data_IF_457150399132
#
_entry.id   IF_457150399132
#
_cell.length_a   1.000
_cell.length_b   1.000
_cell.length_c   1.000
_cell.angle_alpha   90.00
_cell.angle_beta   90.00
_cell.angle_gamma   90.00
#
_symmetry.space_group_name_H-M   'P 1'
#
loop_
_entity.id
_entity.type
_entity.pdbx_description
1 polymer ?
#
# COMPACT_ATOMS: atom_id res chain seq x y z
N UNK A 1 -25.35 70.49 -3.85
CA UNK A 1 -24.96 68.92 -2.65
C UNK A 1 -24.68 67.92 -3.19
N UNK A 2 -23.26 68.19 -3.42
CA UNK A 2 -22.48 66.83 -3.52
C UNK A 2 -22.46 66.30 -3.00
N UNK A 3 -22.79 64.73 -2.43
CA UNK A 3 -22.57 64.29 -1.29
C UNK A 3 -21.99 62.33 -1.91
N UNK A 4 -20.46 62.58 -1.41
CA UNK A 4 -19.65 61.41 -1.80
C UNK A 4 -20.03 60.18 -0.61
N UNK A 5 -20.68 58.87 -1.17
CA UNK A 5 -19.86 57.86 -0.36
C UNK A 5 -18.98 56.50 -0.84
N UNK A 6 -17.80 55.97 0.18
CA UNK A 6 -17.13 55.68 -0.17
C UNK A 6 -17.33 54.24 -0.27
N UNK A 7 -16.69 53.65 -1.42
CA UNK A 7 -16.55 52.21 -1.64
C UNK A 7 -15.74 51.31 -0.79
N UNK A 8 -16.38 50.86 0.21
CA UNK A 8 -16.17 49.76 1.59
C UNK A 8 -16.01 48.19 0.73
N UNK A 9 -14.60 47.94 0.14
CA UNK A 9 -13.95 46.65 0.47
C UNK A 9 -14.65 45.50 0.66
N UNK A 10 -14.95 44.65 -0.21
CA UNK A 10 -15.44 43.12 0.35
C UNK A 10 -14.28 42.53 -0.07
N UNK A 11 -13.33 42.27 0.45
CA UNK A 11 -12.39 41.24 0.59
C UNK A 11 -12.31 40.42 1.75
N UNK A 12 -11.81 39.14 1.39
CA UNK A 12 -11.64 38.65 2.48
C UNK A 12 -12.49 37.82 3.88
N UNK A 13 -13.08 37.29 3.76
CA UNK A 13 -13.75 35.92 4.28
C UNK A 13 -13.75 34.73 3.81
N UNK A 14 -12.08 34.00 3.55
CA UNK A 14 -12.43 32.38 2.98
C UNK A 14 -10.85 32.29 3.58
N UNK A 15 -11.58 32.21 4.70
CA UNK A 15 -10.22 31.62 6.07
C UNK A 15 -11.08 31.21 7.12
N UNK A 16 -11.48 30.05 7.17
CA UNK A 16 -11.41 28.84 8.58
C UNK A 16 -12.26 27.86 7.80
N UNK A 17 -11.22 27.38 6.20
CA UNK A 17 -11.69 25.54 6.29
C UNK A 17 -10.95 24.99 7.52
N UNK A 18 -12.14 24.53 8.58
CA UNK A 18 -11.57 23.50 9.58
C UNK A 18 -10.40 22.80 9.21
N UNK A 19 -9.25 22.91 9.85
CA UNK A 19 -8.13 22.06 9.74
C UNK A 19 -8.46 20.51 9.60
N UNK A 20 -8.30 19.18 9.39
CA UNK A 20 -8.75 18.00 9.24
C UNK A 20 -8.31 17.69 10.58
N UNK A 21 -8.62 17.84 12.09
CA UNK A 21 -8.19 17.18 13.16
C UNK A 21 -7.98 15.40 12.47
N UNK A 22 -6.84 15.42 12.58
CA UNK A 22 -6.06 13.52 12.48
C UNK A 22 -4.97 13.72 12.53
N UNK A 23 -4.23 14.49 12.34
CA UNK A 23 -2.60 13.92 12.24
C UNK A 23 -2.25 13.96 13.28
N UNK A 24 -2.37 13.08 14.11
CA UNK A 24 -1.71 12.82 15.52
C UNK A 24 -0.77 11.03 15.27
N UNK A 25 0.04 11.45 15.17
CA UNK A 25 1.32 9.70 15.28
C UNK A 25 1.24 9.15 14.04
N UNK A 26 1.23 9.93 12.60
CA UNK A 26 1.62 8.88 11.53
C UNK A 26 3.72 9.26 11.58
N UNK A 27 4.26 8.21 12.00
CA UNK A 27 5.37 7.98 12.23
C UNK A 27 6.40 7.39 10.92
N UNK A 28 6.80 7.46 10.43
CA UNK A 28 7.79 6.87 9.27
C UNK A 28 9.50 7.13 9.53
N UNK A 29 9.57 5.70 10.25
CA UNK A 29 11.08 5.86 11.41
C UNK A 29 12.28 5.70 10.41
N UNK A 30 12.88 6.65 10.29
CA UNK A 30 13.97 6.14 8.92
C UNK A 30 14.83 5.21 9.82
N UNK A 31 15.78 4.18 9.30
CA UNK A 31 16.58 2.92 9.07
C UNK A 31 18.09 3.81 9.57
N UNK A 32 18.09 4.86 9.01
CA UNK A 32 19.41 5.60 8.56
C UNK A 32 19.47 6.11 10.48
N UNK A 33 20.26 6.42 11.10
CA UNK A 33 20.49 6.99 12.29
C UNK A 33 20.56 8.24 12.35
N UNK A 34 19.79 9.64 12.93
CA UNK A 34 20.04 10.74 12.38
C UNK A 34 21.62 11.11 12.89
N UNK A 35 22.25 10.96 13.90
CA UNK A 35 24.26 11.39 13.74
C UNK A 35 24.27 10.81 12.39
N UNK A 36 24.26 9.57 11.80
CA UNK A 36 24.80 9.31 11.18
C UNK A 36 24.83 9.89 9.62
N UNK A 37 23.32 10.64 9.86
CA UNK A 37 23.21 12.03 8.84
C UNK A 37 24.06 13.34 9.19
N UNK A 38 24.23 13.16 9.91
CA UNK A 38 24.76 14.71 10.84
C UNK A 38 26.03 14.56 9.77
N UNK A 39 26.68 13.63 10.73
CA UNK A 39 28.52 12.84 10.38
C UNK A 39 28.59 13.12 9.35
N UNK A 40 28.26 12.59 7.84
CA UNK A 40 27.82 12.37 6.79
C UNK A 40 28.29 14.12 6.03
N UNK A 41 26.78 14.74 6.57
CA UNK A 41 26.53 16.18 5.82
C UNK A 41 27.96 17.13 6.33
N UNK A 42 28.49 16.94 7.81
CA UNK A 42 30.06 17.20 8.11
C UNK A 42 30.83 17.10 7.03
N UNK A 43 31.20 16.13 6.47
CA UNK A 43 31.99 15.49 5.95
C UNK A 43 32.38 16.24 4.67
N UNK A 44 31.20 17.03 3.91
CA UNK A 44 31.34 17.31 2.50
C UNK A 44 31.76 18.31 2.06
N UNK A 45 32.75 18.48 1.01
CA UNK A 45 33.37 19.50 1.01
C UNK A 45 32.87 20.42 -0.12
N UNK A 46 32.11 21.63 0.85
CA UNK A 46 31.75 22.40 -0.03
C UNK A 46 29.92 22.60 1.13
N UNK A 47 30.17 23.94 1.66
CA UNK A 47 29.22 24.49 2.46
C UNK A 47 28.03 24.83 2.16
N UNK A 48 27.89 25.70 0.81
CA UNK A 48 27.16 26.48 -0.30
C UNK A 48 26.27 25.54 -0.52
N UNK A 49 26.06 24.35 -1.11
CA UNK A 49 25.10 23.46 -1.22
C UNK A 49 25.57 21.90 -0.93
N UNK A 50 25.23 21.52 -0.22
CA UNK A 50 25.51 20.16 0.21
C UNK A 50 24.03 19.31 0.10
N UNK A 51 22.69 19.87 -0.40
CA UNK A 51 21.91 19.20 -0.72
C UNK A 51 22.13 18.70 -2.53
N UNK A 52 22.97 19.25 -3.22
CA UNK A 52 22.97 19.04 -4.49
C UNK A 52 24.62 17.64 -4.52
N UNK A 53 25.76 18.09 -3.48
CA UNK A 53 26.52 17.61 -3.28
C UNK A 53 25.93 15.89 -2.87
N UNK A 54 25.14 15.79 -2.06
CA UNK A 54 24.29 14.52 -1.36
C UNK A 54 23.40 13.82 -2.55
N UNK A 55 22.66 14.82 -3.53
CA UNK A 55 21.91 13.81 -4.21
C UNK A 55 23.23 13.30 -5.34
N UNK A 56 24.01 14.37 -6.12
CA UNK A 56 25.29 14.03 -6.45
C UNK A 56 25.79 12.32 -6.57
N UNK A 57 26.28 12.73 -4.96
CA UNK A 57 26.96 11.57 -4.35
C UNK A 57 26.02 10.10 -4.05
N UNK A 58 24.78 10.33 -4.05
CA UNK A 58 23.66 9.28 -3.79
C UNK A 58 23.21 8.83 -5.62
N UNK A 59 23.61 9.78 -6.37
CA UNK A 59 23.17 9.21 -7.80
C UNK A 59 24.64 8.39 -7.68
N UNK A 60 26.18 8.84 -7.72
CA UNK A 60 26.75 7.93 -8.25
C UNK A 60 27.10 6.40 -7.73
N UNK A 61 26.43 6.62 -6.54
CA UNK A 61 26.47 5.11 -5.12
C UNK A 61 25.31 4.56 -6.27
N UNK A 62 24.05 4.94 -6.82
CA UNK A 62 23.06 4.36 -7.65
C UNK A 62 23.46 3.49 -8.86
N UNK A 63 24.40 4.79 -9.70
CA UNK A 63 25.44 4.05 -10.59
C UNK A 63 25.62 3.03 -10.13
N UNK A 64 26.24 2.97 -9.50
CA UNK A 64 27.48 1.44 -9.35
C UNK A 64 26.38 0.37 -8.66
N UNK A 65 25.56 0.79 -7.84
CA UNK A 65 24.43 -0.30 -7.69
C UNK A 65 23.87 -1.47 -8.96
N UNK A 66 24.06 -0.45 -10.00
CA UNK A 66 23.05 -1.09 -11.21
C UNK A 66 24.36 -1.54 -12.11
N UNK A 67 25.17 -1.01 -12.26
CA UNK A 67 26.20 -1.69 -13.02
C UNK A 67 27.23 -2.74 -12.54
N UNK A 68 26.54 -3.47 -12.02
CA UNK A 68 27.23 -3.91 -10.57
C UNK A 68 28.58 -3.53 -9.77
N UNK A 69 28.90 -4.09 -8.50
CA UNK A 69 29.99 -4.59 -7.64
C UNK A 69 30.49 -6.03 -7.73
N UNK A 70 31.65 -6.08 -7.15
CA UNK A 70 32.18 -7.42 -6.69
C UNK A 70 31.24 -8.07 -6.09
N UNK A 71 30.60 -9.70 -5.36
CA UNK A 71 30.02 -9.76 -5.21
C UNK A 71 30.35 -9.84 -3.76
N UNK A 72 28.95 -9.70 -2.96
CA UNK A 72 29.46 -9.30 -1.16
C UNK A 72 29.71 -7.59 -0.59
N UNK A 73 29.87 -6.78 -2.28
CA UNK A 73 30.00 -5.33 -1.74
C UNK A 73 28.40 -4.81 -1.94
N UNK A 74 27.29 -5.54 -2.56
CA UNK A 74 25.85 -4.81 -2.84
C UNK A 74 25.67 -4.06 -1.79
N UNK A 75 25.41 -4.99 -0.26
CA UNK A 75 24.40 -4.29 0.33
C UNK A 75 25.43 -3.55 1.44
N UNK A 76 26.54 -3.36 1.02
CA UNK A 76 27.37 -2.32 1.75
C UNK A 76 26.92 -0.77 1.21
N UNK A 77 26.92 -1.03 -0.33
CA UNK A 77 26.82 0.09 -1.33
C UNK A 77 25.27 0.13 -0.81
N UNK A 78 24.32 -0.23 -0.90
CA UNK A 78 23.11 -0.44 -0.95
C UNK A 78 22.64 1.16 0.42
N UNK A 79 23.23 0.69 1.79
CA UNK A 79 23.45 1.38 2.82
C UNK A 79 23.82 2.14 2.37
N UNK A 80 25.12 2.72 2.01
CA UNK A 80 25.60 4.23 1.38
C UNK A 80 25.06 4.64 0.95
N UNK A 81 23.99 4.52 -0.50
CA UNK A 81 22.84 4.88 -1.17
C UNK A 81 22.00 5.53 -0.25
N UNK A 82 21.05 4.79 0.82
CA UNK A 82 20.33 5.32 2.10
C UNK A 82 20.95 6.22 3.20
N UNK A 83 22.04 6.37 3.21
CA UNK A 83 22.89 6.92 4.15
C UNK A 83 22.81 8.29 3.28
N UNK A 84 23.47 8.62 2.16
CA UNK A 84 23.38 9.39 1.46
C UNK A 84 22.03 10.49 0.94
N UNK A 85 21.16 9.67 0.56
CA UNK A 85 19.74 10.19 0.70
C UNK A 85 18.63 10.52 1.49
N UNK A 86 19.14 9.80 3.09
CA UNK A 86 18.32 10.07 3.65
C UNK A 86 19.30 11.56 4.57
N UNK A 87 20.27 11.58 4.46
CA UNK A 87 21.13 13.07 4.87
C UNK A 87 20.42 13.95 4.08
N UNK A 88 19.72 13.93 2.75
CA UNK A 88 18.87 14.92 2.72
C UNK A 88 18.15 15.08 3.05
N UNK A 89 16.83 14.45 3.95
CA UNK A 89 15.92 14.65 4.98
C UNK A 89 16.24 15.19 5.93
N UNK A 90 17.58 15.20 6.67
CA UNK A 90 17.83 15.96 7.75
C UNK A 90 18.40 17.64 7.49
N UNK A 91 18.88 17.90 6.00
CA UNK A 91 18.87 19.26 5.92
C UNK A 91 18.09 20.12 6.65
N UNK A 92 17.89 21.33 6.59
CA UNK A 92 17.31 22.17 6.93
C UNK A 92 16.27 22.61 6.07
N UNK A 93 16.33 23.02 5.09
CA UNK A 93 15.43 23.21 3.97
C UNK A 93 14.93 21.84 2.88
N UNK A 94 15.01 20.90 3.86
CA UNK A 94 14.39 19.54 3.28
C UNK A 94 13.18 19.20 2.51
N UNK A 95 12.13 20.19 3.33
CA UNK A 95 10.76 20.20 2.62
C UNK A 95 10.97 20.57 1.26
N UNK A 96 11.96 21.56 0.84
CA UNK A 96 11.96 22.74 0.05
C UNK A 96 12.46 21.82 -1.49
N UNK A 97 13.32 20.74 -1.18
CA UNK A 97 14.16 20.43 -1.87
C UNK A 97 13.16 19.92 -3.24
N UNK A 98 14.01 19.76 -4.45
CA UNK A 98 13.09 19.27 -5.56
C UNK A 98 13.08 17.92 -5.96
N UNK A 99 12.47 17.55 -5.05
CA UNK A 99 12.38 15.93 -4.73
C UNK A 99 11.36 15.52 -6.36
N UNK A 100 10.50 15.99 -6.52
CA UNK A 100 9.41 15.53 -8.17
C UNK A 100 10.71 15.79 -9.00
N UNK A 101 11.29 16.88 -9.30
CA UNK A 101 12.05 17.01 -10.46
C UNK A 101 13.31 15.59 -10.54
N UNK A 102 13.97 15.65 -9.41
CA UNK A 102 15.16 14.45 -9.00
C UNK A 102 14.53 13.60 -9.16
N UNK A 103 13.60 12.76 -8.80
CA UNK A 103 12.84 11.45 -8.83
C UNK A 103 12.28 11.28 -10.57
N UNK A 104 11.29 12.35 -10.87
CA UNK A 104 11.24 11.92 -12.34
C UNK A 104 12.32 11.95 -13.52
N UNK A 105 13.27 12.73 -13.50
CA UNK A 105 14.54 12.59 -14.08
C UNK A 105 15.21 11.16 -13.78
N UNK A 106 14.83 10.20 -12.78
CA UNK A 106 15.68 9.02 -12.81
C UNK A 106 14.86 7.54 -12.52
N UNK A 107 13.27 7.73 -12.67
CA UNK A 107 12.51 6.94 -12.14
C UNK A 107 12.72 5.49 -13.10
N UNK A 108 13.30 5.95 -14.26
CA UNK A 108 13.20 4.16 -15.36
C UNK A 108 14.86 3.62 -15.27
N UNK A 109 15.43 4.98 -14.67
CA UNK A 109 17.34 4.89 -15.26
C UNK A 109 18.00 4.31 -13.87
N UNK A 110 17.26 5.19 -12.84
CA UNK A 110 18.21 4.55 -11.45
C UNK A 110 16.91 4.35 -10.49
N UNK A 111 15.88 3.15 -10.70
CA UNK A 111 14.45 3.20 -9.66
C UNK A 111 15.27 2.67 -8.40
N UNK A 112 16.24 2.34 -7.83
CA UNK A 112 16.87 2.35 -6.71
C UNK A 112 17.39 3.66 -6.02
N UNK A 113 17.98 4.64 -6.98
CA UNK A 113 17.56 6.01 -6.41
C UNK A 113 16.37 6.73 -6.14
N UNK A 114 15.31 6.39 -6.78
CA UNK A 114 14.01 6.82 -7.18
C UNK A 114 13.48 6.32 -5.56
N UNK A 115 13.60 5.12 -5.85
CA UNK A 115 12.66 4.46 -4.15
C UNK A 115 13.02 5.30 -2.90
N UNK A 116 14.40 5.27 -2.77
CA UNK A 116 15.22 6.13 -1.58
C UNK A 116 14.76 7.79 -1.73
N UNK A 117 14.97 8.15 -2.55
CA UNK A 117 14.04 9.64 -2.93
C UNK A 117 13.13 9.66 -2.61
N UNK A 118 12.06 9.05 -2.78
CA UNK A 118 10.93 9.07 -2.00
C UNK A 118 10.97 8.75 -0.81
N UNK A 119 11.14 8.03 -0.08
CA UNK A 119 11.40 7.71 1.27
C UNK A 119 11.72 9.08 2.14
N UNK A 120 12.79 9.11 1.66
CA UNK A 120 13.49 10.62 2.15
C UNK A 120 12.38 11.27 2.22
N UNK A 121 12.08 12.24 0.79
CA UNK A 121 10.91 12.76 0.70
C UNK A 121 9.90 13.16 1.64
N UNK A 122 9.51 12.03 2.00
CA UNK A 122 8.21 11.16 2.49
C UNK A 122 8.72 11.73 4.43
N UNK A 123 9.18 11.60 4.55
CA UNK A 123 10.61 12.23 6.08
C UNK A 123 10.51 13.58 6.13
N UNK A 124 10.95 13.87 5.13
CA UNK A 124 11.33 15.60 4.77
C UNK A 124 9.55 16.99 5.27
N UNK A 125 8.91 16.32 3.89
CA UNK A 125 7.67 16.58 3.79
C UNK A 125 6.15 16.32 4.52
N UNK A 126 6.79 15.72 5.24
CA UNK A 126 5.28 14.96 6.34
C UNK A 126 4.06 14.45 5.43
N UNK A 127 2.79 15.02 5.60
CA UNK A 127 1.63 15.39 5.21
C UNK A 127 1.72 16.27 3.53
N UNK A 128 2.59 16.85 3.19
CA UNK A 128 2.59 17.86 2.21
C UNK A 128 3.08 16.57 0.97
N UNK A 129 3.33 15.51 1.54
CA UNK A 129 4.12 14.31 0.13
C UNK A 129 2.82 14.49 -0.43
N UNK A 130 2.04 14.12 -0.06
CA UNK A 130 0.30 13.46 -0.77
C UNK A 130 0.61 13.74 -1.98
N UNK A 131 0.08 15.59 -2.39
CA UNK A 131 0.19 15.61 -4.15
C UNK A 131 1.29 14.79 -4.75
N UNK A 132 2.70 14.57 -4.51
CA UNK A 132 3.78 14.25 -4.76
C UNK A 132 4.10 13.03 -5.41
N UNK A 133 3.18 12.25 -4.16
CA UNK A 133 2.91 10.69 -4.19
C UNK A 133 1.95 10.25 -5.47
N UNK A 134 0.88 11.31 -5.63
CA UNK A 134 -0.51 11.24 -6.58
C UNK A 134 0.38 11.28 -7.52
N UNK A 135 1.11 12.43 -8.27
CA UNK A 135 1.85 12.94 -9.28
C UNK A 135 2.75 11.76 -9.67
N UNK A 136 3.38 11.14 -8.95
CA UNK A 136 4.36 10.02 -9.31
C UNK A 136 3.49 8.84 -9.28
N UNK A 137 2.82 8.12 -8.89
CA UNK A 137 2.16 7.10 -8.99
C UNK A 137 1.29 6.48 -10.25
N UNK A 138 2.70 5.97 -11.18
CA UNK A 138 2.70 5.94 -12.58
C UNK A 138 2.06 4.21 -12.80
N UNK A 139 2.32 4.08 -13.95
CA UNK A 139 2.04 2.78 -14.98
C UNK A 139 4.13 2.45 -14.48
N UNK A 140 4.71 3.51 -15.04
CA UNK A 140 6.05 3.24 -14.98
C UNK A 140 7.20 3.05 -13.66
N UNK A 141 6.16 3.72 -13.09
CA UNK A 141 6.97 4.14 -11.66
C UNK A 141 7.98 2.92 -10.62
N UNK A 142 8.73 2.79 -10.22
CA UNK A 142 9.21 1.56 -9.64
C UNK A 142 8.25 0.92 -8.77
N UNK A 143 8.31 -0.59 -9.05
CA UNK A 143 7.21 -1.44 -8.16
C UNK A 143 7.36 -0.95 -6.38
N UNK A 144 8.65 -0.93 -5.68
CA UNK A 144 8.24 -0.72 -4.41
C UNK A 144 8.17 0.89 -3.83
N UNK A 145 8.55 1.86 -4.88
CA UNK A 145 8.16 2.85 -4.54
C UNK A 145 6.66 3.33 -4.77
N UNK A 146 6.07 2.62 -5.22
CA UNK A 146 4.33 2.49 -5.42
C UNK A 146 3.83 1.90 -4.64
N UNK A 147 4.40 0.90 -3.90
CA UNK A 147 4.14 0.07 -2.83
C UNK A 147 3.80 1.43 -1.54
N UNK A 148 4.99 2.19 -1.49
CA UNK A 148 5.31 3.50 -0.40
C UNK A 148 4.60 4.36 -0.50
N UNK A 149 4.65 4.81 -1.66
CA UNK A 149 3.15 6.02 -2.38
C UNK A 149 2.21 5.53 -1.55
N UNK A 150 1.56 4.26 -1.87
CA UNK A 150 0.18 3.68 -1.20
C UNK A 150 -0.14 3.54 0.57
N UNK A 151 1.09 3.36 0.92
CA UNK A 151 1.23 3.81 2.18
C UNK A 151 1.33 4.79 2.79
N UNK A 152 1.72 5.85 2.11
CA UNK A 152 2.00 6.95 2.32
C UNK A 152 0.55 8.44 2.29
N UNK A 153 -0.30 7.45 1.00
CA UNK A 153 -1.47 8.13 1.02
C UNK A 153 -2.68 7.70 2.16
N UNK A 154 -2.54 6.10 2.08
CA UNK A 154 -3.65 5.96 2.98
C UNK A 154 -3.20 6.10 4.65
N UNK A 155 -2.21 6.81 4.91
CA UNK A 155 -1.56 7.14 6.03
C UNK A 155 -2.23 8.65 6.69
N UNK A 156 -1.56 9.22 5.27
CA UNK A 156 -2.09 10.94 5.64
C UNK A 156 -3.34 11.12 5.05
N UNK A 157 -4.30 10.65 4.10
CA UNK A 157 -5.29 10.72 3.36
C UNK A 157 -5.82 9.14 2.93
N UNK A 158 -6.52 8.81 3.84
CA UNK A 158 -7.36 7.27 3.41
C UNK A 158 -8.50 7.23 2.26
N UNK A 159 -8.80 8.76 2.11
CA UNK A 159 -9.75 8.60 1.02
C UNK A 159 -9.09 8.61 -0.68
N UNK A 160 -7.83 9.64 -0.31
CA UNK A 160 -7.12 9.17 -1.27
C UNK A 160 -6.18 8.18 -1.59
N UNK A 161 -6.06 7.90 -0.36
CA UNK A 161 -5.54 6.23 -0.47
C UNK A 161 -6.53 5.03 -1.18
N UNK A 162 -7.29 4.88 -0.84
CA UNK A 162 -8.62 4.49 -1.08
C UNK A 162 -8.79 4.19 -2.54
N UNK A 163 -9.08 5.77 -3.31
CA UNK A 163 -9.19 6.07 -4.61
C UNK A 163 -8.04 5.70 -5.36
N UNK A 164 -7.00 6.14 -5.16
CA UNK A 164 -5.57 5.26 -5.82
C UNK A 164 -5.24 3.88 -5.90
N UNK A 165 -5.79 3.66 -4.48
CA UNK A 165 -5.40 1.94 -4.48
C UNK A 165 -6.92 0.97 -5.58
N UNK A 166 -7.92 1.68 -5.36
CA UNK A 166 -9.04 1.06 -6.03
C UNK A 166 -8.46 1.32 -7.62
N UNK A 167 -8.13 2.58 -8.44
CA UNK A 167 -7.37 2.70 -9.11
C UNK A 167 -6.63 1.72 -10.16
N UNK A 168 -5.55 1.63 -9.18
CA UNK A 168 -4.58 0.43 -9.54
C UNK A 168 -4.60 -1.20 -9.64
N UNK A 169 -5.73 -1.37 -8.54
CA UNK A 169 -6.51 -2.96 -7.83
C UNK A 169 -7.33 -2.56 -9.67
N UNK A 170 -8.35 -2.19 -9.72
CA UNK A 170 -9.76 -2.59 -10.77
C UNK A 170 -9.01 -1.72 -12.07
N UNK A 171 -8.82 -0.91 -12.02
CA UNK A 171 -9.05 -0.35 -13.63
C UNK A 171 -7.52 -0.68 -14.21
N UNK A 172 -6.22 -0.38 -13.46
CA UNK A 172 -5.25 -0.51 -13.90
C UNK A 172 -4.93 -2.10 -14.66
N UNK A 173 -4.46 -2.25 -15.87
CA UNK A 173 -3.89 -3.51 -16.89
C UNK A 173 -2.75 -4.03 -15.93
N UNK A 174 -3.12 -5.29 -15.77
CA UNK A 174 -2.05 -6.43 -14.82
C UNK A 174 -0.62 -6.24 -16.21
N UNK A 175 0.62 -5.74 -15.58
CA UNK A 175 2.26 -6.36 -16.08
C UNK A 175 2.20 -7.54 -15.97
N UNK A 176 3.00 -8.29 -17.28
CA UNK A 176 2.73 -9.81 -16.95
C UNK A 176 4.02 -9.85 -15.75
N UNK A 177 3.56 -10.98 -14.99
CA UNK A 177 4.11 -11.24 -13.87
C UNK A 177 4.23 -10.47 -12.91
N UNK A 178 3.94 -9.53 -12.78
CA UNK A 178 3.68 -8.06 -11.81
C UNK A 178 2.82 -8.44 -10.43
N UNK A 179 3.58 -8.66 -9.30
CA UNK A 179 2.94 -8.92 -8.01
C UNK A 179 2.14 -7.93 -7.20
N UNK A 180 2.34 -6.67 -7.71
CA UNK A 180 2.10 -5.17 -7.54
C UNK A 180 1.25 -5.53 -6.46
N UNK A 181 -0.07 -5.91 -7.72
CA UNK A 181 -1.82 -5.94 -7.03
C UNK A 181 -1.88 -6.69 -5.71
N UNK A 182 -1.50 -7.91 -5.55
CA UNK A 182 -1.23 -8.70 -4.61
C UNK A 182 0.03 -7.94 -3.27
N UNK A 183 0.83 -7.75 -3.65
CA UNK A 183 1.70 -6.49 -2.48
C UNK A 183 0.89 -5.59 -2.24
N UNK A 184 0.14 -4.83 -2.72
CA UNK A 184 -0.86 -3.98 -2.26
C UNK A 184 -1.90 -3.69 -1.52
N UNK A 185 -2.51 -5.31 -1.38
CA UNK A 185 -3.42 -5.62 -0.81
C UNK A 185 -2.96 -5.89 0.65
N UNK A 186 -1.77 -6.81 0.84
CA UNK A 186 -0.65 -7.59 1.97
C UNK A 186 -0.06 -6.40 2.44
N UNK A 187 0.60 -5.60 1.78
CA UNK A 187 1.63 -4.56 2.35
C UNK A 187 1.12 -3.29 2.59
N UNK A 188 -0.38 -2.90 2.40
CA UNK A 188 -0.75 -1.54 2.64
C UNK A 188 -2.15 -1.87 3.23
N UNK A 189 -3.37 -2.52 2.02
CA UNK A 189 -4.62 -2.56 2.72
C UNK A 189 -4.80 -3.19 3.64
N UNK A 190 -4.41 -4.26 4.09
CA UNK A 190 -4.43 -4.95 4.75
C UNK A 190 -4.53 -4.60 6.23
N UNK A 191 -3.05 -3.81 6.61
CA UNK A 191 -2.88 -3.03 7.61
C UNK A 191 -3.72 -1.94 7.65
N UNK A 192 -4.52 -1.27 7.13
CA UNK A 192 -5.41 -0.05 7.31
C UNK A 192 -6.49 -0.11 8.04
N UNK A 193 -6.65 0.57 9.21
CA UNK A 193 -7.97 0.47 9.76
C UNK A 193 -9.25 1.00 9.46
N UNK A 194 -10.22 0.38 9.60
CA UNK A 194 -11.63 1.19 9.14
C UNK A 194 -12.27 0.96 7.86
N UNK A 195 -13.56 1.18 7.70
CA UNK A 195 -14.37 0.88 6.86
C UNK A 195 -14.11 1.18 5.41
N UNK A 196 -13.16 1.95 4.98
CA UNK A 196 -12.33 2.76 3.48
C UNK A 196 -11.47 1.35 3.15
N UNK A 197 -10.82 0.60 3.53
CA UNK A 197 -10.14 -0.61 3.32
C UNK A 197 -11.16 -1.43 3.41
N UNK A 198 -11.80 -2.04 4.59
CA UNK A 198 -12.82 -3.58 4.44
C UNK A 198 -13.68 -3.23 2.98
N UNK A 199 -14.38 -2.02 2.57
CA UNK A 199 -15.05 -2.05 1.47
C UNK A 199 -14.33 -1.95 0.23
N UNK A 200 -13.01 -1.27 -0.04
CA UNK A 200 -11.94 -1.67 -0.88
C UNK A 200 -11.84 -3.28 -1.30
N UNK A 201 -11.47 -4.27 0.03
CA UNK A 201 -11.05 -5.52 -0.15
C UNK A 201 -11.99 -6.30 -0.57
N UNK A 202 -13.67 -6.22 0.07
CA UNK A 202 -14.57 -6.72 -0.50
C UNK A 202 -14.86 -6.62 -2.20
N UNK A 203 -14.78 -4.98 -2.52
CA UNK A 203 -14.53 -4.89 -3.95
C UNK A 203 -13.85 -5.73 -4.82
N UNK A 204 -12.61 -6.18 -4.00
CA UNK A 204 -11.66 -6.91 -5.42
C UNK A 204 -12.25 -7.90 -4.91
N UNK A 205 -12.32 -8.36 -4.15
CA UNK A 205 -12.68 -10.01 -3.58
C UNK A 205 -13.86 -10.38 -4.42
N UNK A 206 -14.93 -9.26 -4.69
CA UNK A 206 -16.14 -9.83 -5.49
C UNK A 206 -15.97 -9.31 -7.24
N UNK A 207 -14.62 -8.85 -7.06
CA UNK A 207 -14.74 -8.33 -8.78
C UNK A 207 -14.25 -9.78 -9.70
N UNK A 208 -15.31 -10.11 -10.32
CA UNK A 208 -14.80 -10.85 -11.57
C UNK A 208 -14.13 -10.78 -12.70
N UNK A 209 -14.18 -9.52 -13.11
CA UNK A 209 -13.60 -8.87 -14.11
C UNK A 209 -11.40 -8.44 -13.56
N UNK A 210 -11.60 -9.40 -12.29
CA UNK A 210 -9.66 -9.22 -12.35
C UNK A 210 -9.03 -10.58 -13.02
N UNK A 211 -8.26 -10.31 -13.59
CA UNK A 211 -7.83 -11.62 -14.26
C UNK A 211 -7.03 -11.89 -13.31
N UNK A 212 -6.43 -11.42 -12.05
CA UNK A 212 -5.59 -11.89 -10.95
C UNK A 212 -6.15 -12.53 -10.22
N UNK A 213 -6.39 -13.73 -10.22
CA UNK A 213 -7.01 -14.87 -8.78
C UNK A 213 -5.84 -14.14 -7.27
N UNK A 214 -5.01 -14.29 -7.79
CA UNK A 214 -4.07 -14.32 -6.62
C UNK A 214 -4.74 -12.80 -6.21
N UNK A 215 -4.68 -11.81 -6.66
CA UNK A 215 -4.86 -10.56 -5.72
C UNK A 215 -6.65 -10.70 -5.13
N UNK A 216 -7.10 -11.26 -5.99
CA UNK A 216 -8.74 -11.33 -4.67
C UNK A 216 -8.16 -12.35 -3.93
N UNK A 217 -8.04 -13.42 -3.92
CA UNK A 217 -7.75 -14.62 -2.94
C UNK A 217 -6.73 -14.01 -1.79
N UNK A 218 -5.74 -12.89 -1.63
CA UNK A 218 -4.91 -12.05 -0.97
C UNK A 218 -6.57 -10.93 -0.37
N UNK A 219 -7.06 -10.48 -0.93
CA UNK A 219 -8.37 -9.54 -0.61
C UNK A 219 -8.88 -10.56 0.25
N UNK A 220 -9.50 -11.55 0.36
CA UNK A 220 -10.66 -12.54 0.85
C UNK A 220 -9.76 -13.14 2.52
N UNK A 221 -8.20 -13.22 2.10
CA UNK A 221 -7.17 -13.41 3.46
C UNK A 221 -7.18 -12.24 4.04
N UNK A 222 -6.85 -10.73 3.92
CA UNK A 222 -7.24 -9.69 4.86
C UNK A 222 -8.20 -9.49 5.11
N UNK A 223 -9.66 -9.73 4.39
CA UNK A 223 -10.73 -9.46 5.29
C UNK A 223 -11.17 -10.93 6.40
N UNK A 224 -10.42 -11.90 5.81
CA UNK A 224 -10.72 -13.36 7.04
C UNK A 224 -9.87 -12.53 8.75
N UNK A 225 -8.30 -12.26 8.04
CA UNK A 225 -7.68 -11.55 9.34
C UNK A 225 -7.95 -10.47 9.88
N UNK A 226 -8.90 -9.58 9.46
CA UNK A 226 -9.33 -8.25 9.80
C UNK A 226 -10.17 -8.60 11.09
N UNK A 227 -10.78 -9.86 10.74
CA UNK A 227 -12.05 -10.44 11.96
C UNK A 227 -12.74 -9.05 13.04
N UNK A 228 -13.50 -7.83 11.86
CA UNK A 228 -14.14 -6.67 12.12
C UNK A 228 -15.57 -7.27 12.39
N UNK A 229 -15.78 -7.81 13.83
CA UNK A 229 -17.06 -8.30 14.79
C UNK A 229 -18.35 -7.60 14.08
N UNK A 230 -17.81 -6.34 14.10
CA UNK A 230 -19.56 -5.64 13.31
C UNK A 230 -19.65 -5.76 11.84
N UNK A 231 -18.77 -6.16 11.03
CA UNK A 231 -19.04 -6.61 9.81
C UNK A 231 -19.40 -7.94 9.49
N UNK A 232 -18.75 -8.52 10.50
CA UNK A 232 -18.60 -10.25 10.36
C UNK A 232 -19.35 -11.26 9.71
N UNK A 233 -20.66 -10.62 10.36
CA UNK A 233 -21.92 -11.49 9.75
C UNK A 233 -22.00 -11.25 7.80
N UNK A 234 -21.82 -9.94 7.47
CA UNK A 234 -22.13 -9.21 6.73
C UNK A 234 -20.92 -9.76 5.58
N UNK A 235 -19.66 -9.43 5.36
CA UNK A 235 -18.57 -9.81 5.18
C UNK A 235 -18.54 -11.87 4.59
N UNK A 236 -18.99 -12.34 6.51
CA UNK A 236 -18.92 -13.62 6.03
C UNK A 236 -20.14 -14.48 4.76
N UNK A 237 -21.37 -13.56 4.50
CA UNK A 237 -22.23 -13.69 3.56
C UNK A 237 -21.15 -13.47 2.24
N UNK A 238 -20.84 -11.80 1.93
CA UNK A 238 -20.61 -12.13 0.52
C UNK A 238 -19.10 -13.42 0.29
N UNK A 239 -18.60 -13.66 1.24
CA UNK A 239 -17.67 -14.89 1.08
C UNK A 239 -18.06 -16.11 0.77
N UNK A 240 -19.48 -16.40 1.24
CA UNK A 240 -20.30 -17.45 1.00
C UNK A 240 -20.85 -17.41 -0.28
N UNK A 241 -21.49 -16.12 -0.56
CA UNK A 241 -22.00 -15.65 -2.11
C UNK A 241 -21.01 -16.27 -3.13
N UNK A 242 -19.27 -15.61 -2.84
CA UNK A 242 -18.45 -16.17 -3.08
C UNK A 242 -18.20 -17.12 -3.48
N UNK A 243 -18.33 -18.56 -2.36
CA UNK A 243 -17.98 -19.82 -2.43
C UNK A 243 -18.86 -20.42 -3.64
N UNK A 244 -20.03 -19.47 -3.66
CA UNK A 244 -21.25 -20.49 -4.46
C UNK A 244 -21.09 -20.70 -6.07
N UNK A 245 -20.74 -18.85 -6.45
CA UNK A 245 -20.65 -17.75 -7.68
C UNK A 245 -19.53 -18.00 -8.41
N UNK A 246 -18.71 -19.10 -8.05
CA UNK A 246 -17.25 -19.49 -8.86
C UNK A 246 -17.04 -20.43 -8.89
N UNK A 247 -17.96 -21.46 -9.90
CA UNK A 247 -17.58 -23.10 -9.85
C UNK A 247 -16.20 -23.18 -10.45
N UNK A 248 -15.57 -22.42 -11.17
CA UNK A 248 -14.71 -22.82 -12.10
C UNK A 248 -13.25 -22.12 -11.38
N UNK A 249 -13.48 -21.54 -10.04
CA UNK A 249 -12.18 -20.99 -9.43
C UNK A 249 -12.30 -21.49 -7.96
N UNK A 250 -11.10 -22.91 -8.09
CA UNK A 250 -11.44 -23.75 -6.73
C UNK A 250 -10.39 -22.33 -5.84
N UNK A 251 -9.82 -21.89 -6.51
CA UNK A 251 -8.29 -21.26 -5.01
C UNK A 251 -9.81 -19.82 -4.36
N UNK A 252 -10.59 -19.47 -5.48
CA UNK A 252 -11.42 -17.95 -4.69
C UNK A 252 -12.28 -18.90 -3.65
N UNK A 253 -12.60 -20.14 -4.29
CA UNK A 253 -14.10 -20.67 -3.29
C UNK A 253 -13.52 -21.66 -1.92
N UNK A 254 -12.14 -22.04 -2.06
CA UNK A 254 -11.72 -22.64 -0.71
C UNK A 254 -11.42 -21.48 0.16
N UNK A 255 -10.81 -20.36 -0.39
CA UNK A 255 -10.26 -19.02 0.41
C UNK A 255 -11.51 -18.42 0.81
N UNK A 256 -12.43 -18.60 0.46
CA UNK A 256 -13.97 -17.90 0.53
C UNK A 256 -15.12 -18.57 1.60
N UNK A 257 -14.76 -19.64 1.64
CA UNK A 257 -15.33 -20.49 2.15
C UNK A 257 -14.65 -20.63 3.93
N UNK A 258 -13.46 -20.93 3.96
CA UNK A 258 -12.43 -20.55 4.65
C UNK A 258 -12.64 -19.10 5.74
N UNK A 259 -13.19 -18.09 4.67
CA UNK A 259 -12.95 -16.90 5.40
C UNK A 259 -14.44 -16.96 5.91
N UNK A 260 -15.64 -17.41 5.70
CA UNK A 260 -16.98 -17.58 5.73
C UNK A 260 -17.21 -18.17 7.56
N UNK A 261 -16.19 -19.65 7.08
CA UNK A 261 -16.10 -20.13 8.57
C UNK A 261 -15.50 -19.48 9.67
N UNK A 262 -14.34 -18.34 9.27
CA UNK A 262 -13.77 -18.01 10.43
C UNK A 262 -14.14 -17.06 10.94
N UNK A 263 -15.38 -16.26 10.19
CA UNK A 263 -15.62 -14.97 10.38
C UNK A 263 -17.46 -15.32 10.70
N UNK A 264 -17.81 -16.31 10.39
CA UNK A 264 -19.37 -16.42 11.09
C UNK A 264 -19.33 -17.90 10.63
N UNK A 265 -19.40 -19.06 11.58
CA UNK A 265 -19.42 -20.49 11.16
C UNK A 265 -20.90 -20.74 10.91
N UNK A 266 -21.52 -19.98 11.60
CA UNK A 266 -23.30 -20.36 11.48
C UNK A 266 -23.60 -20.44 10.03
N UNK A 267 -23.37 -19.78 9.30
CA UNK A 267 -23.88 -19.49 7.34
C UNK A 267 -23.16 -20.75 6.77
N UNK A 268 -21.74 -20.91 7.48
CA UNK A 268 -20.73 -22.61 6.34
C UNK A 268 -21.34 -23.87 7.01
N UNK A 269 -21.62 -23.90 8.40
CA UNK A 269 -22.27 -25.30 8.54
C UNK A 269 -22.86 -25.70 8.45
N UNK A 270 -23.81 -25.90 7.70
CA UNK A 270 -24.69 -26.73 6.91
C UNK A 270 -24.29 -26.90 5.15
N UNK A 271 -23.31 -26.61 5.26
CA UNK A 271 -22.37 -26.96 3.93
C UNK A 271 -21.82 -28.28 4.38
N UNK A 272 -21.03 -28.57 5.57
CA UNK A 272 -20.24 -29.07 6.33
C UNK A 272 -21.02 -30.80 6.82
N UNK A 273 -22.55 -29.66 7.18
CA UNK A 273 -22.97 -31.19 7.72
C UNK A 273 -23.80 -31.74 6.89
N UNK A 274 -23.95 -31.25 5.83
CA UNK A 274 -24.84 -31.91 4.36
C UNK A 274 -25.72 -31.46 4.19
N UNK A 275 -26.70 -30.99 5.53
CA UNK A 275 -28.02 -29.84 4.99
C UNK A 275 -27.95 -28.82 3.63
N UNK A 276 -27.11 -28.73 3.19
CA UNK A 276 -26.94 -28.05 2.10
C UNK A 276 -26.11 -28.80 0.85
N UNK A 277 -26.59 -28.20 -0.52
CA UNK A 277 -25.53 -28.91 -1.13
C UNK A 277 -24.68 -28.31 -1.56
N UNK A 278 -22.83 -28.78 -1.67
CA UNK A 278 -21.92 -28.29 -2.48
C UNK A 278 -21.84 -28.40 -3.54
N UNK A 279 -21.54 -27.08 -4.44
CA UNK A 279 -21.98 -26.82 -5.79
C UNK A 279 -20.59 -27.84 -6.48
N UNK A 280 -20.61 -28.40 -7.25
CA UNK A 280 -20.46 -29.79 -8.42
C UNK A 280 -19.36 -30.62 -7.33
N UNK A 281 -19.16 -31.64 -7.50
CA UNK A 281 -18.27 -32.46 -6.75
C UNK A 281 -16.63 -32.41 -7.71
N UNK A 282 -15.96 -31.79 -7.35
CA UNK A 282 -14.32 -31.58 -7.83
C UNK A 282 -13.78 -32.73 -6.63
N UNK A 283 -13.33 -33.45 -7.02
CA UNK A 283 -12.03 -34.16 -6.20
C UNK A 283 -11.26 -33.44 -4.80
N UNK A 284 -10.89 -32.28 -5.27
CA UNK A 284 -10.21 -31.29 -4.67
C UNK A 284 -10.83 -30.45 -3.23
N UNK A 285 -11.95 -29.92 -4.18
CA UNK A 285 -13.40 -29.35 -2.74
C UNK A 285 -13.70 -30.17 -1.98
N UNK A 286 -14.19 -31.47 -2.67
CA UNK A 286 -14.24 -32.91 -1.53
C UNK A 286 -13.16 -33.18 -0.39
N UNK A 287 -12.25 -33.03 -0.95
CA UNK A 287 -10.57 -33.31 0.57
C UNK A 287 -11.02 -32.11 1.01
N UNK A 288 -10.79 -31.20 0.44
CA UNK A 288 -10.55 -29.46 1.14
C UNK A 288 -11.95 -29.75 2.11
N UNK A 289 -13.55 -30.40 1.98
CA UNK A 289 -14.35 -30.06 2.46
C UNK A 289 -14.65 -30.75 3.74
N UNK A 290 -14.02 -32.25 3.36
CA UNK A 290 -13.84 -33.00 4.41
C UNK A 290 -12.32 -33.04 5.73
N UNK A 291 -11.58 -32.00 5.08
CA UNK A 291 -10.39 -31.48 6.09
C UNK A 291 -11.28 -29.89 6.93
N UNK A 292 -11.96 -29.85 6.32
CA UNK A 292 -13.00 -28.87 6.92
C UNK A 292 -13.69 -29.37 8.03
N UNK A 293 -14.28 -30.40 7.60
CA UNK A 293 -15.21 -31.43 8.36
C UNK A 293 -14.25 -32.01 10.02
N UNK A 294 -13.03 -32.75 9.94
CA UNK A 294 -12.24 -32.86 10.69
C UNK A 294 -12.18 -31.38 11.31
N UNK A 295 -11.56 -30.76 10.76
CA UNK A 295 -10.93 -29.38 11.91
C UNK A 295 -12.00 -28.93 12.55
N UNK A 296 -13.36 -28.91 12.12
CA UNK A 296 -14.41 -28.85 13.11
C UNK A 296 -15.57 -29.83 14.19
N UNK A 297 -14.74 -30.77 13.89
CA UNK A 297 -15.30 -32.09 14.85
C UNK A 297 -16.28 -32.40 14.34
N UNK A 298 -16.96 -33.11 12.90
CA UNK A 298 -17.71 -33.69 12.15
C UNK A 298 -17.48 -34.64 11.88
N UNK A 299 -16.20 -35.14 11.68
CA UNK A 299 -15.94 -36.60 11.07
C UNK A 299 -15.15 -36.82 12.75
N UNK A 300 -15.14 -38.12 13.08
CA UNK A 300 -13.85 -38.91 13.93
C UNK A 300 -12.67 -39.30 13.49
N UNK A 301 -11.75 -39.59 13.96
CA UNK A 301 -10.32 -39.84 13.48
C UNK A 301 -9.91 -41.09 13.39
N UNK A 302 -10.97 -41.74 13.55
CA UNK A 302 -10.86 -43.08 13.45
C UNK A 302 -11.69 -43.99 12.06
N UNK A 303 -11.39 -43.82 11.40
CA UNK A 303 -11.19 -45.10 9.80
C UNK A 303 -9.82 -44.82 9.06
#
# INVERSE_FOLDING_TARGET
MRISFPLLSVAALSLLSPSPRGAAGVAFPSTVPIGASIALIETLPGREEPAEELFVHARTLAERVRTGTLPGQEIALRRRLELAVRSLASLPNAAELPWEAWMEAHRTTLPELTEELFLAARQAMGSQIVPLAMSLDRWDSPRRMRVDMHQTLWAYDPIEGRNASRRVLIKEKSRSNSPLKAELIREVIAHQPGMEAEALLLEVAQSSHLPEEWARREAIRALRERNNRQSAQKVATEMLAQFLANPNNLGIRMEAFQACMSLYPALGMPFLTGEQAVPASQPQLEEFMEAMRRRYGLVSDDS
#
